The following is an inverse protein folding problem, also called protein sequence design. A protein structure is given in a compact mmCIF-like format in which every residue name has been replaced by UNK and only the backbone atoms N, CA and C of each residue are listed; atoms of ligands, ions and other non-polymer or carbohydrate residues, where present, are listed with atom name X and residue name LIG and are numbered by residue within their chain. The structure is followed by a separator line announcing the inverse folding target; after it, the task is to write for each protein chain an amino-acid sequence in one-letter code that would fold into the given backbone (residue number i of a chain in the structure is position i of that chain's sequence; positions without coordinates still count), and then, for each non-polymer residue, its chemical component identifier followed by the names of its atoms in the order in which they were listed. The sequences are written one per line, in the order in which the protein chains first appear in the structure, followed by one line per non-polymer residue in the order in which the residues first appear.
data_IF_830822666650
#
_entry.id   IF_830822666650
#
_cell.length_a   1.000
_cell.length_b   1.000
_cell.length_c   1.000
_cell.angle_alpha   90.00
_cell.angle_beta   90.00
_cell.angle_gamma   90.00
#
_symmetry.space_group_name_H-M   'P 1'
#
loop_
_entity.id
_entity.type
_entity.pdbx_description
1 polymer ?
#
# COMPACT_ATOMS: atom_id res chain seq x y z
N UNK A 1 58.40 -13.42 5.51
CA UNK A 1 57.80 -14.09 4.60
C UNK A 1 56.33 -13.36 5.07
N UNK A 2 56.16 -12.60 4.71
CA UNK A 2 54.39 -11.82 5.40
C UNK A 2 53.90 -11.79 3.68
N UNK A 3 52.52 -12.77 3.95
CA UNK A 3 51.64 -12.97 2.65
C UNK A 3 51.09 -11.95 2.57
N UNK A 4 51.18 -10.74 2.17
CA UNK A 4 50.35 -9.51 1.66
C UNK A 4 48.89 -10.48 0.74
N UNK A 5 47.72 -10.30 1.88
CA UNK A 5 46.32 -11.01 1.40
C UNK A 5 45.38 -9.74 1.27
N UNK A 6 45.62 -10.24 -0.46
CA UNK A 6 45.03 -8.84 -1.33
C UNK A 6 43.57 -9.75 -1.50
N UNK A 7 43.51 -8.51 -0.32
CA UNK A 7 41.61 -8.47 -0.51
C UNK A 7 40.90 -8.27 -1.82
N UNK A 8 40.36 -9.03 -2.77
CA UNK A 8 39.74 -9.31 -4.08
C UNK A 8 39.05 -7.74 -4.51
N UNK A 9 39.30 -7.04 -5.12
CA UNK A 9 39.20 -5.57 -5.54
C UNK A 9 37.89 -6.17 -6.32
N UNK A 10 36.61 -5.58 -5.26
CA UNK A 10 35.35 -5.95 -6.19
C UNK A 10 35.70 -5.45 -7.05
N UNK A 11 35.23 -5.94 -8.42
CA UNK A 11 35.32 -5.08 -9.72
C UNK A 11 34.65 -3.73 -9.80
N UNK A 12 34.99 -2.59 -9.62
CA UNK A 12 34.72 -1.26 -9.28
C UNK A 12 33.75 -1.44 -10.87
N UNK A 13 32.59 -1.53 -10.62
CA UNK A 13 31.34 -1.23 -11.70
C UNK A 13 31.39 0.03 -11.77
N UNK A 14 31.73 0.21 -13.70
CA UNK A 14 31.68 1.33 -14.09
C UNK A 14 30.47 2.60 -12.99
N UNK A 15 30.74 3.56 -12.60
CA UNK A 15 29.97 4.50 -11.66
C UNK A 15 28.82 5.07 -12.26
N UNK A 16 28.56 4.95 -13.83
CA UNK A 16 27.54 5.12 -14.74
C UNK A 16 26.69 3.91 -14.94
N UNK A 17 27.48 2.56 -15.56
CA UNK A 17 26.60 1.62 -15.35
C UNK A 17 25.96 1.71 -13.95
N UNK A 18 26.84 1.98 -13.01
CA UNK A 18 26.13 1.86 -11.43
C UNK A 18 25.09 2.81 -11.53
N UNK A 19 25.02 3.97 -11.47
CA UNK A 19 23.95 4.98 -12.00
C UNK A 19 22.85 4.50 -12.22
N UNK A 20 22.91 3.87 -13.83
CA UNK A 20 21.86 3.64 -14.52
C UNK A 20 20.80 2.49 -14.31
N UNK A 21 21.56 1.43 -13.20
CA UNK A 21 20.71 0.02 -12.43
C UNK A 21 19.87 1.09 -11.36
N UNK A 22 20.89 2.07 -10.71
CA UNK A 22 19.93 2.66 -9.65
C UNK A 22 18.72 3.14 -10.03
N UNK A 23 18.81 4.56 -10.97
CA UNK A 23 17.65 5.13 -11.70
C UNK A 23 16.68 3.41 -12.38
N UNK A 24 17.06 2.84 -13.04
CA UNK A 24 15.99 1.96 -13.76
C UNK A 24 15.46 0.84 -12.19
N UNK A 25 16.07 0.85 -11.12
CA UNK A 25 15.42 0.28 -10.20
C UNK A 25 14.54 1.25 -9.53
N UNK A 26 14.96 2.43 -9.06
CA UNK A 26 14.26 3.54 -8.72
C UNK A 26 12.80 3.46 -9.16
N UNK A 27 12.86 3.96 -10.80
CA UNK A 27 11.51 3.28 -11.64
C UNK A 27 10.55 2.37 -11.62
N UNK A 28 11.66 0.91 -11.33
CA UNK A 28 10.59 0.03 -11.02
C UNK A 28 10.00 0.15 -9.99
N UNK A 29 10.33 0.32 -8.28
CA UNK A 29 10.23 0.73 -7.54
C UNK A 29 8.55 1.80 -7.48
N UNK A 30 8.77 2.80 -8.51
CA UNK A 30 7.74 3.80 -8.76
C UNK A 30 6.88 3.14 -8.84
N UNK A 31 6.97 2.02 -9.91
CA UNK A 31 5.47 1.82 -10.56
C UNK A 31 4.88 0.50 -9.86
N UNK A 32 5.90 -0.23 -8.99
CA UNK A 32 5.43 -1.11 -7.45
C UNK A 32 4.68 -0.45 -6.90
N UNK A 33 5.21 0.81 -6.72
CA UNK A 33 4.39 1.78 -5.65
C UNK A 33 2.72 2.40 -6.42
N UNK A 34 2.63 2.63 -7.91
CA UNK A 34 1.50 3.14 -8.40
C UNK A 34 0.71 1.43 -8.73
N UNK A 35 1.24 0.50 -8.69
CA UNK A 35 0.41 -0.75 -8.98
C UNK A 35 -0.11 -0.82 -7.25
N UNK A 36 0.26 -0.97 -6.25
CA UNK A 36 -0.08 -0.89 -4.96
C UNK A 36 -0.93 0.05 -4.61
N UNK A 37 -0.96 1.23 -4.66
CA UNK A 37 -2.05 2.10 -5.00
C UNK A 37 -3.30 1.75 -5.57
N UNK A 38 -3.34 2.00 -7.09
CA UNK A 38 -4.10 1.21 -7.89
C UNK A 38 -4.97 -0.21 -7.52
N UNK A 39 -4.15 -0.61 -6.96
CA UNK A 39 -4.52 -2.22 -6.07
C UNK A 39 -5.50 -1.59 -4.88
N UNK A 40 -5.15 -0.65 -3.90
CA UNK A 40 -5.66 -0.33 -2.50
C UNK A 40 -7.17 0.44 -3.14
N UNK A 41 -7.05 1.25 -4.02
CA UNK A 41 -8.28 2.33 -4.68
C UNK A 41 -9.47 1.01 -5.08
N UNK A 42 -8.53 -0.09 -6.02
CA UNK A 42 -9.84 -0.65 -6.57
C UNK A 42 -10.69 -1.54 -5.37
N UNK A 43 -9.77 -2.07 -4.12
CA UNK A 43 -10.76 -3.15 -2.76
C UNK A 43 -11.61 -2.16 -2.44
N UNK A 44 -10.67 -0.48 -2.20
CA UNK A 44 -11.64 0.12 -1.21
C UNK A 44 -12.91 0.18 -2.27
N UNK A 45 -12.85 0.49 -3.54
CA UNK A 45 -14.55 1.08 -4.64
C UNK A 45 -15.49 -0.45 -4.24
N UNK A 46 -14.66 -1.97 -4.19
CA UNK A 46 -15.35 -3.32 -4.66
C UNK A 46 -16.25 -3.00 -2.76
N UNK A 47 -15.16 -2.77 -1.78
CA UNK A 47 -15.93 -2.79 -0.25
C UNK A 47 -16.81 -1.54 -0.05
N UNK A 48 -17.25 -0.12 -0.96
CA UNK A 48 -17.84 0.75 -1.01
C UNK A 48 -19.49 0.03 -1.75
N UNK A 49 -19.22 -0.64 -3.25
CA UNK A 49 -19.97 -1.44 -3.59
C UNK A 49 -20.60 -2.57 -2.72
N UNK A 50 -20.38 -3.97 -1.97
CA UNK A 50 -20.64 -4.08 -1.14
C UNK A 50 -21.43 -3.87 0.02
N UNK A 51 -21.45 -2.80 0.35
CA UNK A 51 -21.62 -2.09 1.14
C UNK A 51 -22.76 -1.74 0.95
N UNK A 52 -23.31 -0.95 -0.44
CA UNK A 52 -24.71 -0.38 -0.69
C UNK A 52 -25.14 -1.49 -1.11
N UNK A 53 -24.72 -2.38 -1.33
CA UNK A 53 -25.55 -3.91 -1.88
C UNK A 53 -26.33 -4.53 -0.80
N UNK A 54 -25.37 -4.34 0.47
CA UNK A 54 -26.08 -4.69 1.63
C UNK A 54 -27.21 -4.05 2.46
N UNK A 55 -26.53 -2.98 2.38
CA UNK A 55 -27.47 -1.52 2.88
C UNK A 55 -29.04 -2.01 2.10
N UNK A 56 -28.86 -1.91 0.59
CA UNK A 56 -30.38 -1.88 -0.73
C UNK A 56 -30.83 -2.91 -0.27
N UNK A 57 -29.79 -4.68 0.25
CA UNK A 57 -31.22 -5.93 0.50
C UNK A 57 -31.57 -6.00 1.49
N UNK A 58 -30.75 -5.87 2.93
CA UNK A 58 -30.92 -6.04 3.99
C UNK A 58 -31.64 -5.13 5.07
N UNK A 59 -31.78 -3.73 5.14
CA UNK A 59 -32.42 -2.74 5.54
C UNK A 59 -34.09 -3.03 5.84
N UNK A 60 -34.49 -3.04 4.57
CA UNK A 60 -35.53 -3.37 4.00
C UNK A 60 -36.71 -4.60 4.87
N UNK A 61 -35.71 -5.84 4.96
CA UNK A 61 -36.34 -6.70 5.27
C UNK A 61 -35.40 -6.80 6.95
N UNK A 62 -35.26 -6.23 7.87
CA UNK A 62 -35.24 -6.07 9.16
C UNK A 62 -36.21 -5.90 9.92
N UNK A 63 -37.20 -5.99 9.58
CA UNK A 63 -38.53 -5.55 10.72
C UNK A 63 -39.21 -7.51 10.47
N UNK A 64 -39.14 -7.36 12.12
CA UNK A 64 -40.02 -8.98 12.27
C UNK A 64 -39.71 -9.75 12.01
N UNK A 65 -39.43 -11.22 13.25
CA UNK A 65 -38.60 -12.05 13.90
C UNK A 65 -38.50 -12.52 14.36
N UNK A 66 -38.07 -13.92 15.18
CA UNK A 66 -37.30 -13.98 16.35
C UNK A 66 -36.42 -13.52 16.46
N UNK A 67 -36.19 -13.37 18.02
CA UNK A 67 -35.16 -12.62 18.98
C UNK A 67 -33.70 -13.38 18.59
N UNK A 68 -33.62 -14.40 18.43
CA UNK A 68 -32.13 -15.76 17.98
C UNK A 68 -31.92 -15.16 16.64
N UNK A 69 -33.11 -14.71 15.46
CA UNK A 69 -32.84 -14.07 14.43
C UNK A 69 -32.55 -12.76 14.01
N UNK A 70 -33.05 -12.02 14.72
CA UNK A 70 -32.26 -10.57 15.26
C UNK A 70 -31.30 -10.40 16.28
N UNK A 71 -30.50 -11.06 16.85
CA UNK A 71 -29.44 -11.35 17.39
C UNK A 71 -28.12 -11.79 16.52
N UNK A 72 -28.76 -12.45 15.75
CA UNK A 72 -27.79 -13.22 14.74
C UNK A 72 -27.52 -11.50 13.20
N UNK A 73 -28.69 -11.48 12.91
CA UNK A 73 -28.79 -10.51 11.94
C UNK A 73 -27.71 -9.27 12.80
N UNK A 74 -28.10 -9.00 13.62
CA UNK A 74 -26.62 -7.96 14.36
C UNK A 74 -25.55 -8.20 14.49
N UNK A 75 -25.50 -9.21 14.97
CA UNK A 75 -23.73 -10.20 15.19
C UNK A 75 -23.16 -10.18 13.70
N UNK A 76 -23.75 -10.30 12.92
CA UNK A 76 -23.29 -10.28 11.38
C UNK A 76 -23.28 -8.87 11.17
N UNK A 77 -23.79 -7.96 11.09
CA UNK A 77 -24.33 -6.67 10.58
C UNK A 77 -22.64 -5.68 11.24
N UNK A 78 -22.22 -6.22 12.84
CA UNK A 78 -21.35 -5.26 13.17
C UNK A 78 -19.72 -6.23 12.82
N UNK A 79 -20.27 -7.64 12.54
CA UNK A 79 -18.59 -8.29 12.03
C UNK A 79 -18.44 -7.58 10.42
N UNK A 80 -19.66 -7.63 10.07
CA UNK A 80 -19.51 -6.42 8.66
C UNK A 80 -18.78 -5.37 8.88
N UNK A 81 -19.76 -4.32 9.45
CA UNK A 81 -19.49 -2.91 9.82
C UNK A 81 -17.77 -3.15 10.46
N UNK A 82 -17.56 -3.87 11.37
CA UNK A 82 -16.49 -3.64 11.92
C UNK A 82 -15.24 -4.06 10.95
N UNK A 83 -15.40 -5.17 10.24
CA UNK A 83 -14.23 -5.79 9.25
C UNK A 83 -14.01 -4.99 7.96
N UNK A 84 -15.39 -4.39 7.95
CA UNK A 84 -15.40 -2.80 6.43
C UNK A 84 -14.20 -1.71 6.70
N UNK A 85 -14.71 -1.49 8.37
CA UNK A 85 -13.79 -0.46 8.94
C UNK A 85 -12.47 -0.35 9.14
N UNK A 86 -12.43 -1.78 9.79
CA UNK A 86 -10.66 -2.18 9.84
C UNK A 86 -9.98 -2.03 8.23
N UNK A 87 -10.27 -2.69 7.14
CA UNK A 87 -9.92 -2.82 6.16
C UNK A 87 -9.76 -1.51 5.50
N UNK A 88 -10.52 -0.74 5.46
CA UNK A 88 -10.66 0.43 4.76
C UNK A 88 -9.83 1.32 5.40
N UNK A 89 -9.92 1.50 6.78
CA UNK A 89 -8.49 2.05 7.82
C UNK A 89 -7.28 2.09 6.97
N UNK A 90 -7.23 0.44 6.79
CA UNK A 90 -6.08 -0.11 6.70
C UNK A 90 -4.91 0.53 4.88
N UNK A 91 -6.16 0.41 4.02
CA UNK A 91 -6.23 0.59 2.70
C UNK A 91 -5.94 2.20 2.25
N UNK A 92 -6.83 3.25 3.41
CA UNK A 92 -6.25 4.73 3.15
C UNK A 92 -5.27 4.79 3.84
N UNK A 93 -4.59 4.19 5.16
CA UNK A 93 -2.99 4.12 5.59
C UNK A 93 -2.41 3.61 4.49
N UNK A 94 -2.53 2.90 3.40
CA UNK A 94 -1.96 2.47 2.83
C UNK A 94 -1.48 3.69 1.21
N UNK A 95 -2.67 4.15 0.73
CA UNK A 95 -2.79 5.15 0.16
C UNK A 95 -2.33 6.76 0.76
N UNK A 96 -1.77 6.84 2.63
CA UNK A 96 -1.29 7.94 2.49
C UNK A 96 -0.42 8.39 2.27
N UNK A 97 0.30 9.78 1.72
CA UNK A 97 1.50 10.02 1.08
C UNK A 97 2.16 10.55 2.52
N UNK A 98 3.43 9.37 2.45
CA UNK A 98 4.52 9.76 3.52
C UNK A 98 5.30 10.65 3.17
N UNK A 99 4.71 12.11 3.78
CA UNK A 99 5.33 13.12 3.66
C UNK A 99 6.52 13.53 4.32
N UNK A 100 7.00 12.38 5.56
CA UNK A 100 8.00 12.73 6.51
C UNK A 100 9.24 12.48 5.57
N UNK A 101 9.37 11.94 4.51
CA UNK A 101 10.70 11.27 3.96
C UNK A 101 11.15 12.83 3.00
N UNK A 102 10.10 13.47 2.98
CA UNK A 102 10.82 15.13 2.48
C UNK A 102 12.29 15.65 3.10
N UNK A 103 12.52 15.22 4.06
CA UNK A 103 13.82 15.34 5.01
C UNK A 103 15.25 15.28 4.11
N UNK A 104 15.14 14.17 2.96
CA UNK A 104 15.99 14.02 1.90
C UNK A 104 16.62 14.77 1.12
N UNK A 105 17.44 15.74 0.88
CA UNK A 105 17.89 16.57 0.07
C UNK A 105 18.19 16.14 -1.31
N UNK A 106 17.42 14.99 -1.43
CA UNK A 106 18.03 14.35 -2.39
C UNK A 106 17.74 14.68 -3.81
N UNK A 107 18.26 15.39 -4.76
CA UNK A 107 18.78 15.91 -6.19
C UNK A 107 17.59 15.45 -6.98
N UNK A 108 17.46 13.92 -6.60
CA UNK A 108 16.48 13.36 -7.64
C UNK A 108 15.18 12.85 -7.17
N UNK A 109 15.06 12.83 -5.87
CA UNK A 109 13.42 13.04 -5.66
C UNK A 109 12.45 14.29 -6.26
N UNK A 110 13.00 15.12 -5.87
CA UNK A 110 12.32 16.52 -6.25
C UNK A 110 13.64 17.67 -7.08
N UNK A 111 12.82 17.55 -8.34
CA UNK A 111 14.00 18.09 -9.18
C UNK A 111 13.64 19.55 -9.45
N UNK A 112 12.96 19.94 -9.21
CA UNK A 112 12.59 21.77 -8.68
C UNK A 112 12.63 21.97 -7.45
N UNK A 113 12.86 21.30 -6.32
CA UNK A 113 13.45 21.73 -5.29
C UNK A 113 15.19 21.93 -5.23
N UNK A 114 15.05 20.85 -5.83
CA UNK A 114 17.10 21.16 -6.22
C UNK A 114 17.60 22.14 -6.95
N UNK A 115 16.53 22.35 -8.10
CA UNK A 115 17.12 23.29 -9.08
C UNK A 115 16.70 24.82 -8.36
N UNK A 116 16.04 24.95 -7.27
CA UNK A 116 16.35 26.37 -6.53
C UNK A 116 17.29 26.33 -5.40
N UNK A 117 18.01 25.52 -5.17
CA UNK A 117 19.40 25.41 -4.73
C UNK A 117 21.02 25.52 -5.36
N UNK A 118 20.55 25.66 -6.35
CA UNK A 118 21.69 25.37 -7.84
C UNK A 118 22.44 26.43 -8.05
N UNK A 119 23.22 26.76 -7.01
CA UNK A 119 24.27 27.61 -6.91
C UNK A 119 25.52 26.81 -6.65
N UNK A 120 24.93 25.46 -6.92
CA UNK A 120 26.10 24.16 -6.08
C UNK A 120 27.40 23.77 -7.72
N UNK A 121 27.92 23.44 -7.89
CA UNK A 121 29.08 22.82 -8.93
C UNK A 121 28.70 21.95 -9.07
N UNK A 122 28.87 21.29 -10.07
CA UNK A 122 28.24 19.82 -10.71
C UNK A 122 28.84 18.82 -9.91
N UNK A 123 27.88 18.35 -9.06
CA UNK A 123 29.03 17.10 -8.09
C UNK A 123 28.81 15.62 -9.66
N UNK A 124 30.14 15.24 -8.51
CA UNK A 124 30.69 13.98 -9.28
C UNK A 124 29.50 13.12 -9.09
N UNK A 125 29.77 12.01 -9.96
CA UNK A 125 29.13 10.93 -10.67
C UNK A 125 28.89 9.74 -9.18
N UNK A 126 29.85 9.59 -8.54
CA UNK A 126 29.91 9.14 -7.23
C UNK A 126 28.86 9.45 -6.22
N UNK A 127 28.69 10.43 -6.45
CA UNK A 127 28.05 11.31 -5.19
C UNK A 127 26.00 11.26 -6.35
N UNK A 128 26.32 11.30 -7.34
CA UNK A 128 24.92 10.73 -7.70
C UNK A 128 24.70 9.58 -7.75
N UNK A 129 25.58 8.05 -8.28
CA UNK A 129 25.34 7.20 -7.48
C UNK A 129 25.05 6.94 -6.35
N UNK A 130 25.56 7.45 -5.39
CA UNK A 130 25.06 7.34 -3.70
C UNK A 130 23.62 7.60 -3.57
N UNK A 131 23.35 9.02 -4.14
CA UNK A 131 22.35 9.98 -3.89
C UNK A 131 21.22 8.78 -4.23
N UNK A 132 21.83 7.66 -5.68
CA UNK A 132 20.28 7.30 -6.28
C UNK A 132 19.97 5.99 -5.21
N UNK A 133 20.59 5.43 -4.82
CA UNK A 133 21.05 3.96 -3.69
C UNK A 133 20.22 4.65 -2.73
N UNK A 134 20.61 5.46 -2.28
CA UNK A 134 19.54 6.53 -1.59
C UNK A 134 17.68 6.40 -1.47
N UNK A 135 18.07 6.89 -2.50
CA UNK A 135 16.22 6.79 -2.81
C UNK A 135 15.89 5.77 -3.04
N UNK A 136 16.69 4.56 -4.26
CA UNK A 136 16.54 3.16 -3.96
C UNK A 136 15.77 2.49 -2.59
N UNK A 137 16.52 2.56 -1.96
CA UNK A 137 16.39 2.18 -0.61
C UNK A 137 14.83 2.91 -0.04
N UNK A 138 14.80 4.01 -0.33
CA UNK A 138 13.71 4.90 0.94
C UNK A 138 12.30 4.01 0.02
N UNK A 139 12.39 4.24 -1.26
CA UNK A 139 11.53 3.45 -2.16
C UNK A 139 11.21 2.09 -1.85
N UNK A 140 11.96 1.50 -1.71
CA UNK A 140 11.76 0.23 -1.49
C UNK A 140 11.05 -0.33 -0.08
N UNK A 141 11.11 0.68 1.37
CA UNK A 141 11.13 0.98 2.12
C UNK A 141 9.31 0.94 1.98
N UNK A 142 8.88 2.35 1.27
CA UNK A 142 7.58 2.80 1.25
C UNK A 142 6.70 1.54 0.11
N UNK A 143 7.00 0.80 -0.93
CA UNK A 143 6.74 0.06 -1.48
C UNK A 143 6.52 -1.19 -0.86
N UNK A 144 7.30 -1.76 0.17
CA UNK A 144 6.84 -2.75 1.49
C UNK A 144 6.00 -2.41 2.17
N UNK A 145 6.14 -1.18 3.09
CA UNK A 145 5.08 -0.96 3.84
C UNK A 145 3.72 -0.59 3.06
N UNK A 146 3.65 -0.12 2.43
CA UNK A 146 2.30 -0.18 1.34
C UNK A 146 1.77 -1.44 1.16
N UNK A 147 2.64 -2.75 0.11
CA UNK A 147 2.49 -3.84 0.22
C UNK A 147 2.03 -5.03 1.53
N UNK A 148 2.53 -4.65 2.67
CA UNK A 148 2.57 -5.03 3.89
C UNK A 148 0.97 -4.44 4.49
N UNK A 149 0.92 -3.36 4.33
CA UNK A 149 -0.99 -2.69 4.82
C UNK A 149 -1.68 -3.60 3.75
N UNK A 150 -1.90 -3.37 2.46
CA UNK A 150 -2.85 -4.46 1.53
C UNK A 150 -2.76 -5.22 1.64
N UNK A 151 -2.26 -6.41 2.07
CA UNK A 151 -1.77 -7.83 2.59
C UNK A 151 -2.53 -8.00 4.23
N UNK A 152 -2.44 -6.78 5.01
CA UNK A 152 -2.74 -6.92 5.95
C UNK A 152 -4.36 -6.37 6.36
N UNK A 153 -5.07 -6.22 4.91
CA UNK A 153 -6.51 -5.65 5.29
C UNK A 153 -7.29 -6.91 4.27
N UNK A 154 -6.63 -7.83 4.17
CA UNK A 154 -7.29 -9.07 3.13
C UNK A 154 -8.13 -9.88 3.93
N UNK A 155 -7.56 -10.29 5.44
CA UNK A 155 -8.14 -10.87 6.61
C UNK A 155 -9.76 -10.71 6.79
N UNK A 156 -9.78 -8.66 7.16
CA UNK A 156 -10.77 -8.18 7.49
C UNK A 156 -11.66 -8.00 6.48
N UNK A 157 -11.71 -7.56 5.40
CA UNK A 157 -12.56 -7.59 3.95
C UNK A 157 -12.96 -8.89 3.92
N UNK A 158 -12.31 -10.21 3.62
CA UNK A 158 -12.79 -11.38 3.68
C UNK A 158 -13.54 -11.91 5.09
N UNK A 159 -13.31 -11.23 6.35
CA UNK A 159 -14.57 -11.40 6.74
C UNK A 159 -15.41 -10.69 6.73
N UNK A 160 -15.51 -9.27 6.54
CA UNK A 160 -16.75 -8.73 5.88
C UNK A 160 -17.36 -9.21 5.11
N UNK A 161 -17.04 -9.90 3.49
CA UNK A 161 -17.46 -10.26 2.35
C UNK A 161 -18.05 -11.59 3.13
N UNK A 162 -17.54 -12.52 4.13
CA UNK A 162 -18.31 -14.04 4.46
C UNK A 162 -19.67 -12.86 5.16
N UNK A 163 -19.44 -12.27 6.10
CA UNK A 163 -20.56 -12.03 6.90
C UNK A 163 -21.43 -10.85 5.87
N UNK A 164 -21.38 -10.17 5.07
CA UNK A 164 -22.14 -9.86 4.15
C UNK A 164 -23.03 -10.86 3.04
N UNK A 165 -22.52 -11.83 3.06
CA UNK A 165 -23.13 -13.02 2.51
C UNK A 165 -23.99 -13.60 3.47
N UNK A 166 -23.48 -13.56 4.44
CA UNK A 166 -24.73 -14.26 5.66
C UNK A 166 -25.78 -13.50 5.31
N UNK A 167 -25.74 -12.02 5.37
CA UNK A 167 -26.90 -11.03 5.80
C UNK A 167 -27.91 -11.34 4.85
N UNK A 168 -27.58 -11.54 3.44
CA UNK A 168 -27.55 -11.43 2.07
C UNK A 168 -28.77 -13.05 2.01
N UNK A 169 -28.26 -13.74 2.48
CA UNK A 169 -28.58 -15.16 2.47
C UNK A 169 -29.78 -15.16 3.44
N UNK A 170 -29.78 -14.54 4.90
CA UNK A 170 -30.69 -14.35 5.56
C UNK A 170 -32.04 -13.51 5.13
N UNK A 171 -31.74 -12.68 4.87
CA UNK A 171 -32.40 -12.11 4.28
C UNK A 171 -33.74 -12.29 2.91
N UNK A 172 -33.21 -13.00 2.19
CA UNK A 172 -33.73 -14.06 1.06
C UNK A 172 -35.01 -15.33 1.94
N UNK A 173 -34.02 -15.78 2.75
CA UNK A 173 -35.06 -16.97 3.58
C UNK A 173 -36.09 -16.04 4.30
N UNK A 174 -35.60 -14.79 4.83
CA UNK A 174 -37.24 -14.20 5.55
C UNK A 174 -38.02 -13.33 4.24
N UNK A 175 -37.74 -13.04 3.33
CA UNK A 175 -38.58 -12.43 2.15
C UNK A 175 -39.08 -13.30 1.36
N UNK A 176 -38.80 -14.56 1.24
CA UNK A 176 -39.82 -15.96 0.69
C UNK A 176 -40.60 -16.40 1.49
#
# INVERSE_FOLDING_TARGET
MENVRRTPRHPHLDPWRDLQVGLATAASFQSAIRYADTKALALLAIEGGVATAVVDRVVPQTVGGTPSAALLVASLALLFVAGLAIAAWQLTLALRPRLDSARSTNRFAFPNLARRQDNSPPAPVRQHRDEVWDLVTELAHIAMAKHHRVRRSMPWMMLAMASAGGLMLLSILRGG
#
